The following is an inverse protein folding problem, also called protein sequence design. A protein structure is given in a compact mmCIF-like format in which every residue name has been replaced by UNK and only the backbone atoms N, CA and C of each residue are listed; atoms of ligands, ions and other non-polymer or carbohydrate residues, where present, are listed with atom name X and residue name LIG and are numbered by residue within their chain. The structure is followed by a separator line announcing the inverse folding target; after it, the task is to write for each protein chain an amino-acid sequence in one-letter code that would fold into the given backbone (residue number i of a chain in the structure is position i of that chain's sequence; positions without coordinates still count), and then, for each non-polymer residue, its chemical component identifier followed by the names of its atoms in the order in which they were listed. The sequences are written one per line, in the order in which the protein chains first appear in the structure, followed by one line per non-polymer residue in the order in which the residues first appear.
data_IF_379208454053
#
_entry.id   IF_379208454053
#
_cell.length_a   1.000
_cell.length_b   1.000
_cell.length_c   1.000
_cell.angle_alpha   90.00
_cell.angle_beta   90.00
_cell.angle_gamma   90.00
#
_symmetry.space_group_name_H-M   'P 1'
#
loop_
_entity.id
_entity.type
_entity.pdbx_description
1 polymer ?
#
# COMPACT_ATOMS: atom_id res chain seq x y z
N UNK A 1 31.54 1.50 9.17
CA UNK A 1 30.24 0.95 8.28
C UNK A 1 31.05 1.45 7.04
N UNK A 2 31.65 0.27 5.80
CA UNK A 2 32.43 0.06 4.95
C UNK A 2 31.56 0.19 3.64
N UNK A 3 30.59 1.31 3.24
CA UNK A 3 30.25 1.49 1.35
C UNK A 3 31.19 0.33 1.03
N UNK A 4 31.25 -0.38 0.55
CA UNK A 4 31.72 -1.01 -0.43
C UNK A 4 31.59 -0.96 -1.78
N UNK A 5 32.44 -0.27 -2.60
CA UNK A 5 32.54 0.38 -4.22
C UNK A 5 31.44 -0.36 -4.96
N UNK A 6 31.09 -1.69 -4.86
CA UNK A 6 30.19 -2.57 -5.56
C UNK A 6 28.38 -2.16 -5.24
N UNK A 7 28.21 -2.31 -4.01
CA UNK A 7 26.96 -1.84 -3.38
C UNK A 7 26.00 -1.25 -4.49
N UNK A 8 27.18 0.35 -4.47
CA UNK A 8 26.33 1.43 -4.75
C UNK A 8 26.40 1.25 -6.23
N UNK A 9 27.21 0.61 -7.03
CA UNK A 9 27.05 0.56 -8.46
C UNK A 9 25.30 -0.47 -8.64
N UNK A 10 25.36 -1.24 -7.89
CA UNK A 10 24.19 -2.21 -8.60
C UNK A 10 22.92 -1.47 -8.21
N UNK A 11 23.17 -0.77 -6.86
CA UNK A 11 22.02 0.37 -6.55
C UNK A 11 21.67 1.33 -7.54
N UNK A 12 22.36 1.99 -8.49
CA UNK A 12 22.18 2.78 -9.64
C UNK A 12 21.42 2.09 -10.40
N UNK A 13 22.29 1.14 -10.83
CA UNK A 13 21.70 0.45 -12.19
C UNK A 13 20.39 -0.42 -11.40
N UNK A 14 19.70 -0.26 -10.91
CA UNK A 14 18.55 -0.53 -10.08
C UNK A 14 17.53 0.43 -10.28
N UNK A 15 18.05 1.41 -10.06
CA UNK A 15 16.96 3.15 -9.70
C UNK A 15 16.90 3.22 -11.06
N UNK A 16 18.13 3.10 -11.92
CA UNK A 16 17.90 3.63 -13.73
C UNK A 16 16.84 2.32 -14.33
N UNK A 17 17.16 1.26 -14.09
CA UNK A 17 15.99 0.21 -14.50
C UNK A 17 14.57 0.56 -14.14
N UNK A 18 14.51 1.28 -12.64
CA UNK A 18 13.09 1.68 -11.91
C UNK A 18 12.72 2.41 -12.64
N UNK A 19 13.09 3.89 -13.41
CA UNK A 19 12.80 4.94 -13.72
C UNK A 19 12.68 4.81 -15.15
N UNK A 20 13.36 3.68 -15.88
CA UNK A 20 13.04 3.30 -17.10
C UNK A 20 11.87 2.64 -17.70
N UNK A 21 11.53 1.74 -16.63
CA UNK A 21 10.02 1.05 -16.78
C UNK A 21 9.12 2.26 -16.49
N UNK A 22 9.24 3.17 -15.55
CA UNK A 22 8.39 4.16 -15.27
C UNK A 22 7.87 4.97 -16.54
N UNK A 23 9.24 5.14 -17.32
CA UNK A 23 9.20 6.33 -18.70
C UNK A 23 8.53 5.37 -19.78
N UNK A 24 8.81 3.71 -19.83
CA UNK A 24 8.43 3.27 -21.11
C UNK A 24 6.76 2.90 -20.79
N UNK A 25 6.28 3.01 -19.34
CA UNK A 25 4.86 2.54 -18.88
C UNK A 25 3.57 3.49 -19.36
N UNK A 26 2.91 2.55 -20.15
CA UNK A 26 1.45 3.67 -20.52
C UNK A 26 0.46 3.61 -19.69
N UNK A 27 0.38 2.20 -18.58
CA UNK A 27 -0.58 2.42 -17.58
C UNK A 27 0.18 1.95 -16.25
N UNK A 28 -0.58 1.54 -14.98
CA UNK A 28 0.00 0.87 -13.70
C UNK A 28 -0.14 -0.51 -14.41
N UNK A 29 -0.53 -0.90 -15.36
CA UNK A 29 -0.26 -2.85 -15.36
C UNK A 29 0.85 -2.49 -15.94
N UNK A 30 1.31 -1.55 -16.90
CA UNK A 30 2.60 -2.15 -17.81
C UNK A 30 3.93 -1.38 -16.96
N UNK A 31 3.22 -0.86 -15.78
CA UNK A 31 4.53 -0.44 -14.74
C UNK A 31 4.67 -1.35 -13.63
N UNK A 32 3.60 -1.96 -13.27
CA UNK A 32 3.68 -3.61 -12.50
C UNK A 32 4.30 -4.94 -12.98
N UNK A 33 4.02 -5.12 -14.51
CA UNK A 33 4.81 -6.21 -15.46
C UNK A 33 6.35 -5.48 -15.69
N UNK A 34 6.73 -4.25 -16.21
CA UNK A 34 8.05 -4.15 -15.36
C UNK A 34 8.64 -4.39 -14.37
N UNK A 35 8.09 -4.06 -13.09
CA UNK A 35 8.57 -4.51 -12.07
C UNK A 35 8.83 -6.06 -11.43
N UNK A 36 7.64 -6.89 -11.77
CA UNK A 36 7.78 -8.26 -11.74
C UNK A 36 8.93 -9.25 -12.57
N UNK A 37 9.19 -8.34 -13.37
CA UNK A 37 9.74 -9.26 -14.81
C UNK A 37 11.43 -8.22 -14.66
N UNK A 38 11.97 -7.53 -13.72
CA UNK A 38 13.21 -6.68 -13.56
C UNK A 38 13.93 -7.42 -12.61
N UNK A 39 15.23 -7.22 -13.37
CA UNK A 39 16.50 -7.99 -12.57
C UNK A 39 16.52 -7.83 -11.02
N UNK A 40 16.26 -6.42 -10.41
CA UNK A 40 16.41 -6.19 -9.06
C UNK A 40 15.36 -7.04 -8.25
N UNK A 41 14.44 -7.54 -8.80
CA UNK A 41 13.22 -8.64 -8.15
C UNK A 41 14.22 -9.92 -8.01
N UNK A 42 14.89 -9.59 -8.67
CA UNK A 42 15.61 -11.87 -8.81
C UNK A 42 14.64 -12.52 -9.00
N UNK A 43 13.43 -12.35 -9.51
CA UNK A 43 12.37 -13.02 -10.19
C UNK A 43 12.00 -13.76 -8.70
N UNK A 44 11.95 -12.91 -7.43
CA UNK A 44 11.31 -13.20 -5.79
C UNK A 44 10.29 -12.75 -6.20
N UNK A 45 9.46 -11.67 -7.36
CA UNK A 45 7.85 -11.16 -6.83
C UNK A 45 7.17 -11.67 -8.23
N UNK A 46 6.06 -12.44 -7.98
CA UNK A 46 5.79 -12.91 -8.71
C UNK A 46 4.21 -12.16 -9.03
N UNK A 47 4.25 -11.24 -8.33
CA UNK A 47 3.02 -10.04 -8.79
C UNK A 47 2.93 -8.90 -8.12
N UNK A 48 2.55 -7.96 -8.97
CA UNK A 48 2.90 -6.48 -8.24
C UNK A 48 1.34 -5.80 -8.21
N UNK A 49 1.00 -5.63 -7.18
CA UNK A 49 -0.89 -4.69 -7.43
C UNK A 49 -0.69 -3.35 -6.62
N UNK A 50 -1.77 -2.26 -7.27
CA UNK A 50 -2.05 -1.07 -6.77
C UNK A 50 -3.58 -0.62 -5.87
N UNK A 51 -2.97 -0.20 -4.73
CA UNK A 51 -4.49 -0.03 -3.99
C UNK A 51 -4.48 1.06 -3.78
N UNK A 52 -5.83 2.05 -4.03
CA UNK A 52 -5.74 3.36 -3.63
C UNK A 52 -6.53 3.17 -2.46
N UNK A 53 -6.04 4.60 -1.60
CA UNK A 53 -7.23 4.63 -0.08
C UNK A 53 -8.26 5.38 -0.56
N UNK A 54 -9.61 5.44 -0.25
CA UNK A 54 -10.66 6.02 -0.46
C UNK A 54 -10.76 7.01 0.90
N UNK A 55 -11.52 7.84 0.66
CA UNK A 55 -12.03 9.04 2.19
C UNK A 55 -12.73 7.63 3.66
N UNK A 56 -13.18 6.95 3.29
CA UNK A 56 -13.85 5.68 4.02
C UNK A 56 -13.00 5.09 4.36
N UNK A 57 -11.28 5.38 4.56
CA UNK A 57 -10.39 4.23 4.39
C UNK A 57 -10.33 2.77 4.53
N UNK A 58 -10.86 2.67 2.89
CA UNK A 58 -10.53 1.42 1.98
C UNK A 58 -9.83 1.42 1.30
N UNK A 59 -8.59 0.60 1.20
CA UNK A 59 -8.12 0.20 -0.19
C UNK A 59 -8.73 -0.90 -0.90
N UNK A 60 -9.09 -0.04 -2.08
CA UNK A 60 -9.32 -0.05 -3.30
C UNK A 60 -8.47 -0.86 -4.44
N UNK A 61 -8.68 -2.04 -4.75
CA UNK A 61 -7.54 -2.44 -6.02
C UNK A 61 -8.30 -1.73 -7.15
N UNK A 62 -6.72 -1.31 -8.18
CA UNK A 62 -6.31 -0.39 -8.72
C UNK A 62 -6.22 -0.81 -9.93
N UNK A 63 -4.72 -1.10 -9.99
CA UNK A 63 -4.54 -2.08 -11.64
C UNK A 63 -3.48 -3.33 -10.76
N UNK A 64 -3.11 -3.97 -11.66
CA UNK A 64 -1.83 -4.96 -11.14
C UNK A 64 -1.56 -5.52 -12.45
N UNK A 65 -0.71 -6.63 -12.23
CA UNK A 65 -0.04 -8.05 -12.79
C UNK A 65 0.83 -9.07 -12.41
N UNK A 66 0.07 -10.23 -13.12
CA UNK A 66 0.72 -11.51 -11.91
C UNK A 66 -0.04 -11.83 -10.65
N UNK A 67 -0.06 -12.79 -10.02
CA UNK A 67 -0.32 -13.68 -9.37
C UNK A 67 -0.45 -12.28 -8.02
N UNK A 68 -1.94 -12.57 -7.96
CA UNK A 68 -2.90 -11.76 -6.89
C UNK A 68 -2.53 -12.06 -5.39
N UNK A 69 -2.45 -11.22 -4.09
CA UNK A 69 -2.76 -11.44 -2.72
C UNK A 69 -3.69 -11.68 -2.07
N UNK A 70 -4.60 -10.99 -3.19
CA UNK A 70 -5.83 -10.78 -2.18
C UNK A 70 -6.92 -11.24 -3.42
N UNK A 71 -8.26 -11.66 -3.73
CA UNK A 71 -9.46 -12.11 -4.77
C UNK A 71 -9.21 -11.15 -5.08
N UNK A 72 -10.04 -11.24 -6.38
CA UNK A 72 -9.68 -9.97 -7.47
C UNK A 72 -11.17 -9.29 -6.98
N UNK A 73 -10.67 -7.83 -7.18
CA UNK A 73 -11.88 -7.23 -6.20
C UNK A 73 -12.39 -6.92 -5.29
N UNK A 74 -11.71 -7.73 -3.93
CA UNK A 74 -11.77 -7.01 -2.65
C UNK A 74 -10.83 -5.96 -2.14
N UNK A 75 -11.54 -4.96 -1.50
CA UNK A 75 -11.46 -3.47 -1.20
C UNK A 75 -10.98 -4.28 0.31
N UNK A 76 -9.85 -3.96 0.69
CA UNK A 76 -9.61 -3.80 2.04
C UNK A 76 -9.51 -3.04 3.18
N UNK A 77 -10.10 -3.01 4.17
CA UNK A 77 -10.34 -1.79 5.50
C UNK A 77 -8.53 -1.59 5.88
N UNK A 78 -8.59 0.10 5.79
CA UNK A 78 -6.73 0.35 6.65
C UNK A 78 -6.81 -0.12 7.96
N UNK A 79 -8.01 -0.85 8.65
CA UNK A 79 -7.82 -1.40 10.02
C UNK A 79 -7.89 -2.31 9.63
N UNK A 80 -7.74 -3.76 8.98
CA UNK A 80 -7.39 -4.75 9.25
C UNK A 80 -6.13 -5.23 9.14
N UNK A 81 -6.10 -6.37 10.01
CA UNK A 81 -4.80 -6.62 10.25
C UNK A 81 -4.11 -7.75 9.16
N UNK A 82 -3.61 -6.91 8.19
CA UNK A 82 -3.24 -7.12 7.18
C UNK A 82 -2.01 -6.62 7.11
N UNK A 83 -0.88 -6.89 6.10
CA UNK A 83 0.47 -6.50 5.85
C UNK A 83 0.13 -4.82 4.95
N UNK A 84 -0.73 -4.77 3.84
CA UNK A 84 -0.80 -3.64 3.47
C UNK A 84 -1.84 -3.17 4.21
N UNK A 85 -2.88 -3.11 4.71
CA UNK A 85 -3.39 -2.29 5.59
C UNK A 85 -2.10 -1.28 6.56
N UNK A 86 -1.73 -2.63 7.44
CA UNK A 86 -0.46 -1.54 8.04
C UNK A 86 0.49 -0.83 7.53
N UNK A 87 1.22 -1.34 6.62
CA UNK A 87 2.11 -0.24 5.78
C UNK A 87 1.53 1.34 5.72
N UNK A 88 0.40 1.10 5.30
CA UNK A 88 -1.19 2.59 5.10
C UNK A 88 -0.31 3.21 6.16
N UNK A 89 -1.65 2.37 7.38
CA UNK A 89 -1.09 3.09 8.96
C UNK A 89 -0.07 3.63 9.72
N UNK A 90 1.01 2.67 9.72
CA UNK A 90 2.59 2.83 10.02
C UNK A 90 3.37 3.94 8.98
N UNK A 91 2.60 3.65 7.72
CA UNK A 91 3.82 4.76 6.64
C UNK A 91 5.14 4.09 6.45
N UNK A 92 5.26 2.94 6.59
CA UNK A 92 6.60 1.93 6.42
C UNK A 92 6.04 1.13 5.91
N UNK A 93 7.51 0.41 5.36
CA UNK A 93 6.55 -1.22 4.49
C UNK A 93 6.56 -1.93 5.41
N UNK A 94 6.04 -3.00 4.82
CA UNK A 94 5.22 -4.61 5.60
C UNK A 94 6.11 -5.46 4.93
N UNK A 95 6.59 -6.74 5.87
CA UNK A 95 7.32 -7.98 4.95
C UNK A 95 6.18 -9.08 6.03
N UNK A 96 5.74 -9.55 5.05
CA UNK A 96 4.97 -11.09 5.48
C UNK A 96 5.66 -12.49 4.54
N UNK A 97 6.42 -12.77 5.53
CA UNK A 97 7.01 -14.06 5.01
C UNK A 97 6.47 -15.35 4.38
N UNK A 98 6.29 -15.45 3.44
CA UNK A 98 5.79 -16.64 2.85
C UNK A 98 6.31 -18.01 3.61
N UNK A 99 7.33 -18.13 3.85
CA UNK A 99 7.75 -19.21 5.09
C UNK A 99 6.65 -19.66 6.09
N UNK A 100 6.01 -18.60 6.40
CA UNK A 100 4.65 -19.27 7.15
C UNK A 100 3.81 -19.62 6.94
N UNK A 101 3.36 -18.83 6.03
CA UNK A 101 1.79 -18.51 4.77
C UNK A 101 2.33 -18.85 3.29
N UNK A 102 2.25 -20.03 2.40
CA UNK A 102 3.05 -19.96 1.86
C UNK A 102 2.42 -19.32 0.57
N UNK A 103 1.65 -19.14 0.69
CA UNK A 103 0.51 -18.15 -0.32
C UNK A 103 0.23 -16.69 -0.07
N UNK A 104 0.64 -16.51 0.96
CA UNK A 104 0.43 -14.95 2.02
C UNK A 104 1.61 -14.04 1.73
N UNK A 105 2.88 -14.14 1.06
CA UNK A 105 4.16 -13.78 1.57
C UNK A 105 4.13 -12.47 0.28
N UNK A 106 4.30 -11.35 0.80
CA UNK A 106 4.05 -10.04 0.22
C UNK A 106 4.84 -9.20 0.99
N UNK A 107 5.57 -8.04 0.14
CA UNK A 107 5.79 -6.62 0.20
C UNK A 107 5.52 -5.71 0.55
N UNK A 108 4.51 -4.86 1.29
CA UNK A 108 3.26 -4.08 1.07
C UNK A 108 4.25 -2.81 1.10
N UNK A 109 4.16 -1.68 0.39
CA UNK A 109 4.80 -0.26 0.87
C UNK A 109 3.85 0.87 0.30
N UNK A 110 3.62 1.51 1.50
CA UNK A 110 2.95 2.96 1.41
C UNK A 110 3.33 3.68 0.30
N UNK A 111 2.16 4.20 -0.34
CA UNK A 111 2.41 5.65 -1.32
C UNK A 111 1.66 6.74 -0.81
N UNK A 112 2.88 7.29 -0.56
CA UNK A 112 2.71 8.76 0.15
C UNK A 112 2.94 10.17 -0.60
N UNK A 113 1.65 11.02 -0.33
CA UNK A 113 1.64 11.87 -0.89
C UNK A 113 1.96 13.01 0.11
N UNK A 114 2.58 14.04 0.27
CA UNK A 114 2.78 14.73 1.55
C UNK A 114 3.06 14.64 2.63
N UNK A 115 3.59 13.10 2.81
CA UNK A 115 3.39 12.59 4.51
C UNK A 115 1.92 11.94 4.27
N UNK A 116 0.99 12.18 3.42
CA UNK A 116 -0.29 11.69 3.81
C UNK A 116 -0.66 10.22 3.30
N UNK A 117 -1.14 8.97 3.15
CA UNK A 117 -1.04 8.01 2.56
C UNK A 117 -1.99 8.66 1.45
N UNK A 118 -1.34 7.80 0.61
CA UNK A 118 -2.99 7.47 -0.80
C UNK A 118 -3.03 6.36 -1.61
N UNK A 119 -2.29 5.26 -1.08
CA UNK A 119 -2.61 4.01 -1.59
C UNK A 119 -1.34 3.18 -0.66
N UNK A 120 -1.45 2.04 -1.36
CA UNK A 120 -0.27 1.08 -1.40
C UNK A 120 0.03 -0.14 -2.64
N UNK A 121 1.79 -0.36 -2.55
CA UNK A 121 1.84 -1.29 -3.91
C UNK A 121 2.17 -2.61 -2.73
N UNK A 122 1.35 -3.68 -3.49
CA UNK A 122 1.89 -4.75 -3.25
C UNK A 122 2.51 -5.65 -3.75
N UNK A 123 4.01 -5.85 -3.46
CA UNK A 123 4.50 -7.46 -4.13
C UNK A 123 4.33 -8.57 -3.78
N UNK A 124 3.66 -9.42 -4.66
CA UNK A 124 3.19 -10.74 -4.27
C UNK A 124 4.69 -11.59 -4.29
N UNK A 125 5.30 -12.65 -3.28
CA UNK A 125 6.49 -12.79 -3.33
C UNK A 125 6.14 -14.42 -3.63
N UNK A 126 7.21 -15.07 -3.89
CA UNK A 126 7.37 -16.18 -4.52
C UNK A 126 7.89 -17.16 -3.05
N UNK A 127 7.13 -18.36 -2.66
CA UNK A 127 7.00 -18.91 -1.71
C UNK A 127 8.56 -19.63 -0.91
N UNK A 128 9.28 -19.32 -1.70
CA UNK A 128 11.24 -19.72 -1.28
C UNK A 128 11.79 -18.53 -0.89
N UNK A 129 10.79 -17.21 -0.74
CA UNK A 129 11.55 -15.69 -0.03
C UNK A 129 11.74 -16.24 1.33
N UNK A 130 12.59 -15.86 1.91
CA UNK A 130 13.22 -15.86 2.64
C UNK A 130 13.45 -14.28 3.45
N UNK A 131 13.49 -13.57 3.36
CA UNK A 131 13.75 -11.86 3.79
C UNK A 131 13.10 -10.86 2.58
N UNK A 132 13.26 -9.93 2.87
CA UNK A 132 13.04 -8.56 2.08
C UNK A 132 13.57 -8.77 0.48
N UNK A 133 13.18 -9.11 -0.69
CA UNK A 133 13.60 -9.55 -1.63
C UNK A 133 14.19 -8.59 -2.60
N UNK A 134 14.33 -7.41 -2.58
CA UNK A 134 14.83 -6.08 -2.35
C UNK A 134 15.81 -5.24 -1.69
N UNK A 135 17.02 -3.98 -2.51
CA UNK A 135 17.56 -3.28 -1.68
C UNK A 135 16.05 -2.72 -0.26
N UNK A 136 16.43 -2.26 0.42
CA UNK A 136 15.59 -1.28 1.42
C UNK A 136 15.79 0.17 1.04
N UNK A 137 17.14 0.45 0.36
CA UNK A 137 17.01 1.85 -0.16
C UNK A 137 16.21 1.78 -1.60
N UNK A 138 15.83 1.23 -2.00
CA UNK A 138 14.80 0.87 -3.30
C UNK A 138 13.34 0.83 -2.94
N UNK A 139 13.17 0.85 -1.43
CA UNK A 139 11.75 0.55 -1.25
C UNK A 139 11.06 2.23 -1.31
N UNK A 140 11.71 3.19 -0.44
CA UNK A 140 11.47 4.51 -0.89
C UNK A 140 11.54 4.82 -2.50
N UNK A 141 11.91 4.29 -2.76
CA UNK A 141 12.20 5.16 -4.14
C UNK A 141 10.61 4.63 -5.02
N UNK A 142 10.63 3.34 -4.78
CA UNK A 142 9.50 2.20 -5.34
C UNK A 142 8.41 3.10 -4.81
N UNK A 143 8.31 3.28 -3.48
CA UNK A 143 6.94 4.24 -3.03
C UNK A 143 6.36 5.74 -3.71
N UNK A 144 7.73 6.54 -3.91
CA UNK A 144 7.60 7.96 -4.36
C UNK A 144 7.09 7.39 -5.93
N UNK A 145 7.72 6.49 -7.01
CA UNK A 145 7.83 6.65 -7.70
C UNK A 145 6.03 5.48 -8.22
N UNK A 146 5.71 4.45 -7.20
CA UNK A 146 4.13 4.43 -7.40
C UNK A 146 3.21 5.36 -7.11
N UNK A 147 3.41 6.28 -6.01
CA UNK A 147 2.60 7.33 -5.80
C UNK A 147 2.21 8.35 -6.97
N UNK A 148 3.86 8.65 -7.68
CA UNK A 148 3.21 9.08 -8.78
C UNK A 148 2.87 8.24 -10.33
N UNK A 149 2.72 7.17 -10.46
CA UNK A 149 2.17 6.34 -11.30
C UNK A 149 0.63 6.23 -10.98
N UNK A 150 0.13 6.11 -9.64
CA UNK A 150 -1.15 6.22 -9.23
C UNK A 150 -1.94 7.76 -9.76
N UNK A 151 -1.29 8.70 -9.21
CA UNK A 151 -1.66 10.44 -9.46
C UNK A 151 -1.60 10.35 -11.68
N UNK A 152 -0.66 9.79 -11.80
CA UNK A 152 -0.81 9.84 -13.41
C UNK A 152 -1.61 8.92 -14.15
N UNK A 153 -1.83 8.12 -14.17
CA UNK A 153 -2.36 7.16 -14.59
C UNK A 153 -3.89 7.14 -14.01
N UNK A 154 -4.00 7.36 -12.62
CA UNK A 154 -5.73 7.56 -12.67
C UNK A 154 -6.19 8.77 -12.94
N UNK A 155 -5.63 9.72 -13.41
CA UNK A 155 -6.12 10.80 -14.23
C UNK A 155 -6.66 10.62 -15.48
N UNK A 156 -5.78 9.87 -16.23
CA UNK A 156 -6.01 9.12 -17.63
C UNK A 156 -7.49 8.13 -17.35
N UNK A 157 -7.40 7.67 -16.49
CA UNK A 157 -8.49 6.91 -16.80
C UNK A 157 -9.73 7.64 -16.18
N UNK A 158 -9.85 8.91 -15.61
CA UNK A 158 -10.70 9.63 -15.04
C UNK A 158 -11.74 10.50 -15.73
N UNK A 159 -12.37 10.28 -16.73
CA UNK A 159 -13.44 10.17 -17.97
C UNK A 159 -14.12 8.94 -17.60
N UNK A 160 -13.64 8.20 -16.68
CA UNK A 160 -14.91 7.09 -16.90
C UNK A 160 -15.12 6.58 -15.36
N UNK A 161 -14.50 7.18 -14.60
CA UNK A 161 -15.06 6.95 -13.03
C UNK A 161 -15.05 8.22 -12.53
N UNK A 162 -16.46 8.56 -11.86
CA UNK A 162 -16.48 9.66 -11.82
C UNK A 162 -16.13 10.12 -10.39
N UNK A 163 -15.09 11.24 -9.86
CA UNK A 163 -15.96 11.45 -8.67
C UNK A 163 -15.63 11.02 -7.55
N UNK A 164 -14.46 10.67 -6.74
CA UNK A 164 -14.20 10.48 -5.72
C UNK A 164 -14.70 11.22 -4.58
N UNK A 165 -15.91 12.52 -5.28
CA UNK A 165 -16.62 12.72 -4.27
C UNK A 165 -18.12 12.70 -4.07
N UNK A 166 -18.90 12.17 -3.21
CA UNK A 166 -19.91 11.99 -2.57
C UNK A 166 -20.78 10.85 -3.69
N UNK A 167 -20.61 9.77 -3.49
CA UNK A 167 -21.76 8.96 -3.44
C UNK A 167 -21.59 8.50 -1.54
N UNK A 168 -22.40 9.79 -1.21
CA UNK A 168 -23.49 9.37 0.10
C UNK A 168 -24.58 8.49 -0.34
N UNK A 169 -23.72 6.74 -0.21
CA UNK A 169 -24.83 6.45 -0.27
C UNK A 169 -25.67 7.11 1.41
N UNK A 170 -26.81 7.45 1.34
CA UNK A 170 -27.87 7.43 1.92
C UNK A 170 -27.91 6.25 3.11
N UNK A 171 -26.93 5.16 3.64
CA UNK A 171 -27.08 4.39 4.53
C UNK A 171 -27.94 4.93 5.76
N UNK A 172 -29.13 4.29 5.61
CA UNK A 172 -29.83 4.81 6.76
C UNK A 172 -29.27 3.86 7.74
N UNK A 173 -29.12 4.73 8.73
CA UNK A 173 -28.51 4.69 9.86
C UNK A 173 -28.54 3.47 10.42
N UNK A 174 -27.24 3.03 10.87
CA UNK A 174 -26.94 1.83 12.30
C UNK A 174 -25.78 0.81 12.01
N UNK A 175 -24.91 0.93 11.33
CA UNK A 175 -23.95 0.51 11.08
C UNK A 175 -22.43 1.36 10.98
N UNK A 176 -21.80 0.65 11.97
CA UNK A 176 -20.47 1.79 12.80
C UNK A 176 -19.19 1.63 11.70
N UNK A 177 -19.25 2.49 10.98
CA UNK A 177 -17.68 2.34 9.98
C UNK A 177 -16.80 1.57 10.85
N UNK A 178 -16.00 0.82 9.74
CA UNK A 178 -14.95 -0.09 9.88
C UNK A 178 -13.82 0.61 11.41
N UNK A 179 -13.45 2.03 10.86
CA UNK A 179 -13.17 2.71 11.74
C UNK A 179 -13.54 2.43 12.80
N UNK A 180 -14.87 3.00 13.37
CA UNK A 180 -15.77 3.44 14.42
C UNK A 180 -15.75 2.15 15.58
N UNK A 181 -15.78 0.55 14.77
CA UNK A 181 -15.47 -0.46 15.49
C UNK A 181 -14.55 -0.38 15.55
N UNK A 182 -13.06 -0.14 15.06
CA UNK A 182 -11.56 -0.42 15.72
C UNK A 182 -11.19 1.06 16.71
N UNK A 183 -11.98 1.71 17.07
CA UNK A 183 -12.18 2.73 18.25
C UNK A 183 -12.81 2.50 19.20
N UNK A 184 -13.60 2.08 18.98
CA UNK A 184 -14.74 1.40 20.13
C UNK A 184 -14.15 0.44 20.73
N UNK A 185 -13.03 -0.90 19.90
CA UNK A 185 -12.69 -1.65 20.74
C UNK A 185 -11.14 -1.34 21.80
N UNK A 186 -10.91 -0.58 20.78
CA UNK A 186 -9.17 0.29 22.30
C UNK A 186 -10.10 1.01 22.80
N UNK A 187 -11.26 1.31 23.29
CA UNK A 187 -12.01 2.04 24.05
C UNK A 187 -12.48 1.32 25.45
N UNK A 188 -12.82 0.16 24.65
CA UNK A 188 -13.22 -0.89 25.46
C UNK A 188 -11.86 -2.26 26.04
N UNK A 189 -10.98 -1.64 25.75
CA UNK A 189 -9.29 -1.72 26.14
C UNK A 189 -8.72 -0.87 27.09
N UNK A 190 -9.43 0.02 27.35
CA UNK A 190 -9.56 0.97 28.56
C UNK A 190 -8.48 2.17 27.73
N UNK A 191 -8.02 2.34 26.67
CA UNK A 191 -7.55 3.14 25.80
C UNK A 191 -8.36 4.78 26.26
N UNK A 192 -7.71 5.68 26.11
CA UNK A 192 -8.01 7.11 25.99
C UNK A 192 -7.54 7.63 24.76
N UNK A 193 -8.34 8.56 24.61
CA UNK A 193 -8.54 9.50 22.83
C UNK A 193 -7.18 9.82 22.67
N UNK A 194 -6.24 10.23 23.44
CA UNK A 194 -4.71 10.26 22.99
C UNK A 194 -4.08 9.27 22.49
N UNK A 195 -4.75 7.86 23.29
CA UNK A 195 -3.47 6.68 23.37
C UNK A 195 -4.26 6.03 22.06
N UNK A 196 -5.58 6.08 21.72
CA UNK A 196 -5.99 5.65 20.08
C UNK A 196 -6.06 6.46 19.39
N UNK A 197 -5.49 7.87 19.51
CA UNK A 197 -5.04 8.97 18.28
C UNK A 197 -3.21 8.21 17.63
N UNK A 198 -2.49 8.15 18.93
CA UNK A 198 -1.31 7.32 18.89
C UNK A 198 -1.18 6.22 17.96
N UNK A 199 -1.92 4.62 18.40
CA UNK A 199 -2.14 3.52 18.01
C UNK A 199 -2.52 3.74 16.42
N UNK A 200 -3.74 4.55 16.37
CA UNK A 200 -4.67 5.01 14.93
C UNK A 200 -3.54 6.23 13.74
N UNK A 201 -2.53 6.35 14.77
CA UNK A 201 -1.84 7.58 14.09
C UNK A 201 -2.38 8.73 13.63
N UNK A 202 -3.88 8.76 14.03
CA UNK A 202 -5.21 9.76 13.67
C UNK A 202 -4.76 11.36 14.91
N UNK A 203 -5.33 11.89 14.81
CA UNK A 203 -5.59 13.66 15.52
C UNK A 203 -6.39 13.25 16.60
N UNK A 204 -6.55 13.27 17.38
CA UNK A 204 -7.35 13.50 18.75
C UNK A 204 -8.13 14.06 18.49
N UNK A 205 -8.83 15.04 17.44
CA UNK A 205 -9.87 15.77 17.26
C UNK A 205 -10.18 14.66 16.14
N UNK A 206 -9.71 13.92 15.44
CA UNK A 206 -10.54 13.14 14.28
C UNK A 206 -10.85 12.24 15.30
N UNK A 207 -10.29 11.57 16.49
CA UNK A 207 -11.03 10.68 17.66
C UNK A 207 -12.38 11.26 18.04
N UNK A 208 -12.22 12.27 18.65
CA UNK A 208 -13.15 13.01 19.05
C UNK A 208 -14.26 13.19 17.74
N UNK A 209 -14.49 13.34 16.50
CA UNK A 209 -15.15 13.23 15.38
C UNK A 209 -15.84 12.49 15.50
N UNK A 210 -14.95 10.73 15.50
CA UNK A 210 -15.69 9.65 15.18
C UNK A 210 -16.52 9.00 16.37
N UNK A 211 -16.44 9.79 17.35
CA UNK A 211 -17.00 9.17 18.62
C UNK A 211 -18.15 9.86 19.41
N UNK A 212 -18.39 10.84 18.30
CA UNK A 212 -19.78 11.96 18.69
C UNK A 212 -20.65 11.57 18.00
N UNK A 213 -20.45 10.88 16.56
CA UNK A 213 -21.45 11.00 15.86
C UNK A 213 -22.38 9.25 16.33
#
# INVERSE_FOLDING_TARGET
MTLTYGDGKVELESIESILDALVKSESITDFCRAIVHSEFTQHSVQGCHFYALDSESHLNPVSGYGRTYLDSGVSLSAWDDDPIADSVRKKEYQFQNPSKEPDKGVLAIPLLKDSVPVGAIALVLDAEVKGVPISENLIPVLGKLGTYCLNAFSGASGRASGSYSSLAREANGEDLTSRQIKILDLMSEGLVNVEIARELMLSESTIRQETVR
#
